data_IF_643683338424
#
_entry.id   IF_643683338424
#
_cell.length_a   1.000
_cell.length_b   1.000
_cell.length_c   1.000
_cell.angle_alpha   90.00
_cell.angle_beta   90.00
_cell.angle_gamma   90.00
#
_symmetry.space_group_name_H-M   'P 1'
#
loop_
_entity.id
_entity.type
_entity.pdbx_description
1 polymer ?
#
# COMPACT_ATOMS: atom_id res chain seq x y z
N UNK A 1 15.16 3.21 -5.44
CA UNK A 1 14.20 3.71 -4.86
C UNK A 1 12.97 2.73 -4.60
N UNK A 2 11.81 2.50 -3.88
CA UNK A 2 11.32 1.47 -3.25
C UNK A 2 10.37 2.02 -2.96
N UNK A 3 8.87 1.51 -3.47
CA UNK A 3 7.43 2.38 -3.16
C UNK A 3 6.99 0.90 -2.40
N UNK A 4 5.95 1.33 -1.61
CA UNK A 4 5.01 0.37 -0.67
C UNK A 4 3.80 0.91 -1.13
N UNK A 5 3.14 0.26 -1.36
CA UNK A 5 1.36 0.79 -1.66
C UNK A 5 0.55 -0.48 -0.05
N UNK A 6 1.07 0.64 0.91
CA UNK A 6 -0.40 -0.16 2.18
C UNK A 6 -1.28 0.44 2.59
N UNK A 7 -1.78 -0.77 2.31
CA UNK A 7 -3.65 -0.70 2.47
C UNK A 7 -3.95 -1.10 4.00
N UNK A 8 -2.54 -1.83 4.58
CA UNK A 8 -2.87 -2.13 5.83
C UNK A 8 -3.52 -3.70 6.04
N UNK A 9 -3.55 -4.21 5.05
CA UNK A 9 -4.14 -5.42 4.86
C UNK A 9 -3.74 -6.16 3.76
N UNK A 10 -4.71 -7.32 3.67
CA UNK A 10 -4.53 -8.77 2.36
C UNK A 10 -5.16 -8.14 1.82
N UNK A 11 -5.04 -7.05 0.76
CA UNK A 11 -5.91 -6.23 0.06
C UNK A 11 -6.25 -7.16 -1.41
N UNK A 12 -5.47 -8.22 -1.14
CA UNK A 12 -5.94 -9.71 -2.63
C UNK A 12 -6.96 -10.36 -1.99
N UNK A 13 -7.33 -10.30 -0.77
CA UNK A 13 -7.85 -11.54 -0.08
C UNK A 13 -9.69 -11.37 0.44
N UNK A 14 -9.81 -9.63 1.00
CA UNK A 14 -11.07 -9.33 0.96
C UNK A 14 -12.11 -9.24 0.20
N UNK A 15 -11.69 -9.24 -1.10
CA UNK A 15 -12.82 -9.26 -1.94
C UNK A 15 -13.43 -10.41 -2.38
N UNK A 16 -12.33 -11.60 -2.18
CA UNK A 16 -13.05 -13.00 -2.38
C UNK A 16 -13.29 -13.98 -1.05
N UNK A 17 -12.76 -13.29 0.11
CA UNK A 17 -13.37 -14.20 1.11
C UNK A 17 -14.43 -13.22 2.02
N UNK A 18 -14.73 -12.13 2.17
CA UNK A 18 -16.16 -11.98 2.02
C UNK A 18 -17.58 -12.17 1.87
N UNK A 19 -16.95 -12.35 0.63
CA UNK A 19 -18.62 -13.40 -0.33
C UNK A 19 -18.96 -14.54 0.37
N UNK A 20 -17.76 -14.88 1.34
CA UNK A 20 -17.44 -16.26 1.72
C UNK A 20 -18.38 -16.45 3.51
N UNK A 21 -18.43 -15.14 3.74
CA UNK A 21 -18.83 -15.04 5.30
C UNK A 21 -18.16 -15.03 6.20
N UNK A 22 -16.87 -14.62 5.87
CA UNK A 22 -15.63 -14.50 7.14
C UNK A 22 -15.51 -13.03 7.44
N UNK A 23 -15.50 -13.32 8.95
CA UNK A 23 -15.08 -11.81 9.48
C UNK A 23 -14.34 -11.04 8.96
N UNK A 24 -14.05 -9.48 8.53
CA UNK A 24 -13.12 -9.22 8.02
C UNK A 24 -12.37 -8.86 8.58
N UNK A 25 -12.32 -8.43 9.95
CA UNK A 25 -11.17 -8.48 11.24
C UNK A 25 -10.00 -9.12 10.99
N UNK A 26 -10.12 -10.63 10.43
CA UNK A 26 -9.36 -11.35 10.50
C UNK A 26 -7.84 -10.81 9.22
N UNK A 27 -8.25 -10.27 8.36
CA UNK A 27 -7.49 -9.84 7.45
C UNK A 27 -6.56 -7.92 7.18
N UNK A 28 -7.28 -7.91 8.55
CA UNK A 28 -6.76 -6.43 9.16
C UNK A 28 -5.38 -6.80 9.71
N UNK A 29 -4.58 -5.94 8.88
CA UNK A 29 -3.31 -6.30 9.89
C UNK A 29 -2.79 -5.05 10.24
N UNK A 30 -2.04 -4.84 11.65
CA UNK A 30 -1.42 -3.35 11.97
C UNK A 30 -0.55 -2.78 11.33
N UNK A 31 -0.90 -1.72 11.04
CA UNK A 31 -0.11 -0.85 9.97
C UNK A 31 1.13 -0.67 9.88
N UNK A 32 2.03 -1.28 9.50
CA UNK A 32 3.51 -0.94 9.43
C UNK A 32 4.26 -0.13 9.07
N UNK A 33 4.75 1.01 9.35
CA UNK A 33 5.67 1.86 9.18
C UNK A 33 6.76 1.21 8.38
N UNK A 34 6.83 1.36 7.18
CA UNK A 34 8.11 0.64 6.15
C UNK A 34 9.48 2.11 6.24
N UNK A 35 8.65 3.23 6.45
CA UNK A 35 9.71 4.38 5.98
C UNK A 35 10.70 4.18 7.38
N UNK A 36 9.98 4.62 8.63
CA UNK A 36 10.81 3.97 10.08
C UNK A 36 11.14 2.79 9.69
N UNK A 37 11.00 1.80 9.38
CA UNK A 37 12.25 0.99 9.24
C UNK A 37 13.23 1.00 8.39
N UNK A 38 13.11 1.61 7.28
CA UNK A 38 14.06 1.81 6.49
C UNK A 38 14.90 2.38 6.91
N UNK A 39 14.80 3.74 7.72
CA UNK A 39 15.82 4.70 8.64
C UNK A 39 16.30 4.13 9.21
N UNK A 40 15.89 3.11 9.76
CA UNK A 40 16.75 2.18 10.79
C UNK A 40 17.85 1.47 10.15
N UNK A 41 17.31 0.99 8.99
CA UNK A 41 18.60 0.76 7.78
C UNK A 41 19.21 1.53 7.25
N UNK A 42 19.49 2.87 7.54
CA UNK A 42 20.11 3.81 6.83
C UNK A 42 19.94 4.20 5.42
N UNK A 43 18.99 3.93 5.28
CA UNK A 43 18.22 4.55 4.11
C UNK A 43 17.11 5.55 4.25
N UNK A 44 16.78 6.41 3.47
CA UNK A 44 16.01 7.54 3.44
C UNK A 44 14.65 6.86 3.25
N UNK A 45 13.74 7.50 3.41
CA UNK A 45 12.14 6.97 3.70
C UNK A 45 11.29 8.08 4.43
N UNK A 46 9.80 8.20 3.72
CA UNK A 46 8.92 8.82 4.07
C UNK A 46 7.56 8.28 4.13
N UNK A 47 6.49 8.30 5.17
CA UNK A 47 5.40 8.14 4.69
C UNK A 47 4.78 8.90 4.31
N UNK A 48 3.97 8.61 3.19
CA UNK A 48 2.80 9.53 2.56
C UNK A 48 1.27 9.07 3.09
N UNK A 49 0.50 9.96 2.85
CA UNK A 49 -0.57 10.22 3.81
C UNK A 49 -1.98 10.98 2.65
N UNK A 50 -0.74 11.73 2.58
CA UNK A 50 -1.48 13.23 1.53
C UNK A 50 -0.21 13.52 0.14
N UNK A 51 -0.89 13.57 -0.72
CA UNK A 51 -0.03 14.51 -2.22
C UNK A 51 1.03 15.47 -1.72
N UNK A 52 1.10 16.24 -0.77
CA UNK A 52 1.98 16.61 -0.24
C UNK A 52 3.31 16.45 0.49
N UNK A 53 2.69 15.03 1.19
CA UNK A 53 3.85 14.19 1.62
C UNK A 53 5.02 13.98 0.13
N UNK A 54 4.21 13.79 -0.67
CA UNK A 54 5.32 13.22 -1.98
C UNK A 54 6.92 14.41 -2.05
N UNK A 55 6.27 15.75 -1.44
CA UNK A 55 7.65 16.97 -1.44
C UNK A 55 8.63 16.47 -0.67
N UNK A 56 9.00 15.30 0.11
CA UNK A 56 9.56 14.75 0.63
C UNK A 56 10.23 13.99 -0.58
N UNK A 57 9.70 13.07 -1.51
CA UNK A 57 10.49 12.51 -2.55
C UNK A 57 10.71 13.36 -3.38
N UNK A 58 10.46 14.41 -3.87
CA UNK A 58 10.96 15.59 -4.40
C UNK A 58 12.21 16.17 -4.28
N UNK A 59 12.16 16.22 -2.68
CA UNK A 59 13.56 16.96 -1.98
C UNK A 59 14.69 15.78 -2.03
N UNK A 60 14.24 14.61 -1.53
CA UNK A 60 15.49 13.65 -2.02
C UNK A 60 16.28 13.22 -3.21
N UNK A 61 15.18 13.48 -4.20
CA UNK A 61 15.43 13.29 -5.57
C UNK A 61 16.68 14.39 -6.16
N UNK A 62 16.19 15.80 -5.53
CA UNK A 62 16.95 16.53 -5.95
C UNK A 62 18.10 16.79 -5.40
N UNK A 63 18.29 16.04 -4.41
CA UNK A 63 20.10 15.56 -3.75
C UNK A 63 21.34 14.65 -4.76
N UNK A 64 19.98 14.08 -5.72
CA UNK A 64 21.24 13.06 -6.64
C UNK A 64 22.06 11.90 -5.82
N UNK A 65 21.37 11.66 -4.62
CA UNK A 65 21.58 10.78 -3.76
C UNK A 65 21.92 9.30 -4.52
N UNK A 66 22.81 8.25 -4.07
CA UNK A 66 22.43 6.85 -4.83
C UNK A 66 21.75 6.01 -4.09
N UNK A 67 21.56 6.31 -3.25
CA UNK A 67 20.83 5.58 -1.75
C UNK A 67 19.55 5.09 -1.78
N UNK A 68 19.67 4.18 -0.74
CA UNK A 68 18.05 3.59 -0.60
C UNK A 68 16.99 4.62 0.03
N UNK A 69 16.09 4.78 -1.03
CA UNK A 69 14.60 5.75 -0.98
C UNK A 69 13.48 4.72 -0.45
N UNK A 70 12.79 5.00 0.47
CA UNK A 70 11.79 3.87 0.74
C UNK A 70 10.41 4.91 1.06
N UNK A 71 9.76 5.54 -0.25
CA UNK A 71 8.45 5.63 0.05
C UNK A 71 6.96 4.43 0.23
N UNK A 72 6.41 5.12 1.18
CA UNK A 72 5.77 4.15 1.68
C UNK A 72 4.22 4.80 1.81
N UNK A 73 3.57 4.47 1.25
CA UNK A 73 2.18 5.12 0.11
C UNK A 73 1.24 4.49 1.09
N UNK A 74 0.25 5.28 1.83
CA UNK A 74 -1.11 4.88 2.70
C UNK A 74 -1.77 4.82 1.17
N UNK A 75 -2.59 3.65 1.10
CA UNK A 75 -3.61 3.57 -0.17
C UNK A 75 -5.01 2.94 0.58
N UNK A 76 -5.76 3.80 0.48
CA UNK A 76 -7.38 2.98 0.28
C UNK A 76 -7.52 2.02 -0.07
N UNK A 77 -8.13 0.84 1.01
CA UNK A 77 -8.87 -0.49 0.83
C UNK A 77 -10.14 -0.49 0.18
N UNK A 78 -10.79 0.64 -0.43
CA UNK A 78 -12.20 0.67 -0.72
C UNK A 78 -12.07 0.81 -2.29
N UNK A 79 -11.36 1.13 -2.25
CA UNK A 79 -10.44 1.70 -4.42
C UNK A 79 -10.25 0.30 -4.94
N UNK A 80 -11.37 -0.05 -5.72
CA UNK A 80 -11.36 -1.53 -6.25
C UNK A 80 -10.87 -0.62 -7.95
N UNK A 81 -9.85 -1.13 -8.65
CA UNK A 81 -9.90 -0.93 -10.10
C UNK A 81 -10.96 -1.53 -10.83
N UNK A 82 -11.77 -1.12 -11.75
CA UNK A 82 -12.62 -1.68 -12.59
C UNK A 82 -12.86 -3.28 -13.29
N UNK A 83 -11.41 -3.41 -13.99
CA UNK A 83 -11.07 -4.76 -14.62
C UNK A 83 -10.92 -5.92 -13.58
N UNK A 84 -11.28 -5.29 -11.85
CA UNK A 84 -10.93 -6.50 -11.18
C UNK A 84 -12.70 -6.68 -10.59
N UNK A 85 -13.56 -5.53 -10.74
CA UNK A 85 -14.81 -5.70 -11.05
C UNK A 85 -15.83 -7.16 -11.74
N UNK A 86 -15.09 -7.01 -13.33
CA UNK A 86 -15.14 -7.40 -14.13
C UNK A 86 -15.02 -8.75 -13.78
N UNK A 87 -14.03 -9.44 -13.47
CA UNK A 87 -13.61 -10.75 -12.95
C UNK A 87 -14.22 -11.26 -12.20
N UNK A 88 -14.73 -10.43 -11.33
CA UNK A 88 -15.60 -11.10 -9.74
C UNK A 88 -16.45 -11.53 -10.22
N UNK A 89 -17.22 -10.98 -11.45
CA UNK A 89 -18.73 -11.42 -11.59
C UNK A 89 -18.54 -12.13 -12.62
N UNK A 90 -17.44 -12.39 -13.31
CA UNK A 90 -17.38 -13.83 -14.36
C UNK A 90 -17.48 -14.93 -13.47
N UNK A 91 -16.40 -15.17 -11.76
CA UNK A 91 -16.45 -15.86 -11.44
C UNK A 91 -17.52 -16.90 -10.72
N UNK A 92 -18.61 -15.79 -10.50
CA UNK A 92 -19.91 -15.85 -9.59
C UNK A 92 -21.14 -16.84 -10.91
N UNK A 93 -21.08 -17.13 -11.77
CA UNK A 93 -21.31 -17.70 -13.11
C UNK A 93 -21.20 -19.30 -13.00
N UNK A 94 -20.67 -20.27 -12.60
CA UNK A 94 -19.66 -21.06 -12.48
C UNK A 94 -20.62 -21.82 -11.48
#
# INVERSE_FOLDING_TARGET
MIVVLNDSAYGAELHQYAAKGLDPTAMLIDEVDFAALAQTMGAAGTKATTLADLQHLQHWLDTHDEGVFVLDVAISQQVVAEFMTASLTAGKRL
#
